data_IF_376237280296
#
_entry.id   IF_376237280296
#
_cell.length_a   1.000
_cell.length_b   1.000
_cell.length_c   1.000
_cell.angle_alpha   90.00
_cell.angle_beta   90.00
_cell.angle_gamma   90.00
#
_symmetry.space_group_name_H-M   'P 1'
#
loop_
_entity.id
_entity.type
_entity.pdbx_description
1 polymer ?
#
# COMPACT_ATOMS: atom_id res chain seq x y z
N UNK A 1 -12.17 8.85 3.97
CA UNK A 1 -12.26 7.58 3.96
C UNK A 1 -12.80 7.13 5.17
N UNK A 2 -14.16 7.86 4.87
CA UNK A 2 -14.82 7.84 6.51
C UNK A 2 -15.39 6.31 6.66
N UNK A 3 -15.78 5.68 5.45
CA UNK A 3 -16.86 4.59 5.63
C UNK A 3 -15.73 2.98 6.43
N UNK A 4 -14.41 3.06 5.54
CA UNK A 4 -13.67 1.90 5.90
C UNK A 4 -13.18 2.39 7.21
N UNK A 5 -12.84 3.59 7.51
CA UNK A 5 -12.46 4.33 8.52
C UNK A 5 -13.36 3.47 10.03
N UNK A 6 -14.48 3.99 9.74
CA UNK A 6 -15.24 3.17 10.59
C UNK A 6 -15.51 2.02 11.26
N UNK A 7 -15.46 0.82 10.13
CA UNK A 7 -15.36 -0.46 10.08
C UNK A 7 -13.78 -0.93 11.23
N UNK A 8 -12.40 -0.12 11.11
CA UNK A 8 -11.35 -0.10 11.50
C UNK A 8 -11.67 0.19 13.28
N UNK A 9 -12.30 1.53 13.02
CA UNK A 9 -12.65 1.95 14.44
C UNK A 9 -13.54 1.07 15.49
N UNK A 10 -14.39 0.69 14.57
CA UNK A 10 -15.20 -0.82 15.25
C UNK A 10 -14.18 -2.17 15.73
N UNK A 11 -12.99 -2.30 15.78
CA UNK A 11 -12.31 -3.38 16.05
C UNK A 11 -12.40 -4.23 14.69
N UNK A 12 -12.41 -3.73 13.67
CA UNK A 12 -12.63 -4.98 12.88
C UNK A 12 -11.12 -4.95 11.81
N UNK A 13 -10.58 -6.00 11.31
CA UNK A 13 -9.49 -5.78 10.11
C UNK A 13 -10.14 -5.63 9.14
N UNK A 14 -9.61 -4.45 7.92
CA UNK A 14 -10.14 -4.58 6.59
C UNK A 14 -8.82 -4.40 5.72
N UNK A 15 -9.16 -5.65 4.58
CA UNK A 15 -7.90 -5.68 3.48
C UNK A 15 -8.62 -5.53 2.21
N UNK A 16 -7.85 -4.86 1.97
CA UNK A 16 -8.11 -3.98 0.15
C UNK A 16 -6.92 -4.08 -0.58
N UNK A 17 -7.26 -4.84 -1.73
CA UNK A 17 -6.34 -4.40 -3.30
C UNK A 17 -6.31 -2.94 -3.97
N UNK A 18 -5.48 -2.28 -3.77
CA UNK A 18 -5.89 -0.94 -4.56
C UNK A 18 -4.33 -0.44 -5.13
N UNK A 19 -4.55 0.17 -6.00
CA UNK A 19 -4.00 1.13 -7.12
C UNK A 19 -4.04 2.76 -6.92
N UNK A 20 -5.19 3.25 -6.33
CA UNK A 20 -5.47 4.17 -5.91
C UNK A 20 -4.31 5.12 -4.81
N UNK A 21 -3.15 5.64 -5.37
CA UNK A 21 -2.83 6.50 -3.75
C UNK A 21 -3.37 7.02 -2.99
N UNK A 22 -4.03 7.49 -3.16
CA UNK A 22 -5.39 9.24 -2.08
C UNK A 22 -5.82 7.81 -1.19
N UNK A 23 -6.12 6.20 -1.50
CA UNK A 23 -6.25 5.46 -0.65
C UNK A 23 -5.04 4.34 0.23
N UNK A 24 -4.20 4.12 -0.72
CA UNK A 24 -3.12 3.44 -0.02
C UNK A 24 -2.13 4.50 0.78
N UNK A 25 -2.18 5.92 0.75
CA UNK A 25 -1.55 6.54 2.06
C UNK A 25 -2.29 6.89 2.86
N UNK A 26 -3.29 6.85 3.07
CA UNK A 26 -4.08 6.36 4.83
C UNK A 26 -4.29 4.61 5.23
N UNK A 27 -3.38 4.13 4.75
CA UNK A 27 -3.34 2.39 5.17
C UNK A 27 -2.76 2.63 6.56
N UNK A 28 -2.78 1.65 7.60
CA UNK A 28 -1.79 1.85 8.57
C UNK A 28 -0.93 0.22 8.40
N UNK A 29 -1.60 0.06 7.20
CA UNK A 29 -0.14 -1.05 7.07
C UNK A 29 -0.34 -1.19 5.56
N UNK A 30 0.45 -1.75 4.25
CA UNK A 30 0.96 -2.48 3.60
C UNK A 30 1.22 -3.42 2.99
N UNK A 31 1.00 -3.92 2.38
CA UNK A 31 1.62 -5.18 1.70
C UNK A 31 1.87 -4.98 -0.30
N UNK A 32 3.17 -4.64 -0.74
CA UNK A 32 3.72 -4.74 -1.87
C UNK A 32 3.76 -5.79 -2.99
N UNK A 33 2.93 -5.89 -3.68
CA UNK A 33 3.62 -7.30 -4.48
C UNK A 33 4.31 -6.89 -6.10
N UNK A 34 5.17 -7.47 -6.13
CA UNK A 34 5.82 -7.35 -7.61
C UNK A 34 6.72 -7.99 -8.09
N UNK A 35 8.23 -7.64 -8.65
CA UNK A 35 8.10 -6.04 -9.11
C UNK A 35 7.71 -6.07 -10.52
N UNK A 36 7.01 -7.07 -11.15
CA UNK A 36 5.81 -7.24 -12.34
C UNK A 36 4.51 -7.74 -12.31
N UNK A 37 4.17 -7.78 -13.29
CA UNK A 37 2.51 -8.87 -12.85
C UNK A 37 2.68 -9.77 -13.97
N UNK A 38 2.19 -11.12 -13.60
CA UNK A 38 1.67 -12.05 -14.68
C UNK A 38 3.14 -13.15 -13.86
N UNK A 39 4.04 -13.42 -14.65
CA UNK A 39 5.20 -14.66 -14.30
C UNK A 39 6.60 -13.73 -14.05
N UNK A 40 6.57 -12.51 -14.23
CA UNK A 40 7.38 -11.50 -13.28
C UNK A 40 7.14 -11.20 -11.97
N UNK A 41 6.06 -11.37 -11.86
CA UNK A 41 5.30 -11.11 -9.83
C UNK A 41 5.26 -12.49 -9.22
N UNK A 42 4.55 -11.82 -7.85
CA UNK A 42 4.39 -12.57 -7.21
C UNK A 42 5.06 -13.07 -6.18
N UNK A 43 5.96 -12.22 -6.10
CA UNK A 43 7.25 -11.65 -5.04
C UNK A 43 6.49 -10.98 -3.34
N UNK A 44 6.79 -10.55 -2.25
CA UNK A 44 6.34 -9.95 -1.43
C UNK A 44 7.37 -8.75 -1.68
N UNK A 45 7.52 -7.92 -2.05
CA UNK A 45 8.70 -6.71 -2.17
C UNK A 45 8.85 -6.13 -1.02
N UNK A 46 7.60 -5.53 0.02
CA UNK A 46 7.60 -4.86 1.28
C UNK A 46 6.64 -5.47 2.21
N UNK A 47 6.56 -5.24 3.49
CA UNK A 47 5.44 -5.17 4.43
C UNK A 47 5.75 -3.76 5.54
N UNK A 48 4.89 -3.17 5.59
CA UNK A 48 5.02 -1.99 6.67
C UNK A 48 3.99 -1.10 6.54
N UNK A 49 4.47 0.64 6.83
CA UNK A 49 3.94 1.60 6.73
C UNK A 49 4.15 1.77 5.69
N UNK A 50 3.15 3.15 5.28
CA UNK A 50 2.98 3.58 3.43
C UNK A 50 4.60 4.53 3.05
N UNK A 51 4.80 5.01 4.73
CA UNK A 51 5.85 5.93 4.35
C UNK A 51 7.41 4.94 4.31
N UNK A 52 7.41 3.69 5.02
CA UNK A 52 8.66 3.07 5.00
C UNK A 52 8.73 2.13 3.41
N UNK A 53 7.53 2.24 2.74
CA UNK A 53 7.60 1.85 1.06
C UNK A 53 8.28 2.48 0.63
N UNK A 54 8.37 3.81 0.61
CA UNK A 54 9.10 5.04 0.06
C UNK A 54 10.38 4.73 -0.35
N UNK A 55 11.31 3.75 0.81
CA UNK A 55 12.61 3.66 0.59
C UNK A 55 12.63 2.37 -0.61
N UNK A 56 11.99 1.69 -0.57
CA UNK A 56 12.11 0.85 -1.57
C UNK A 56 11.97 1.02 -3.43
N UNK A 57 13.05 0.68 -3.43
CA UNK A 57 13.30 0.98 -4.69
C UNK A 57 12.72 0.07 -6.00
N UNK A 58 12.42 -0.77 -5.79
CA UNK A 58 12.15 -2.14 -6.80
C UNK A 58 10.44 -2.17 -6.84
N UNK A 59 9.59 -1.00 -6.09
CA UNK A 59 8.77 -1.24 -5.91
C UNK A 59 7.69 0.11 -6.75
N UNK A 60 7.13 -0.24 -7.79
CA UNK A 60 6.71 1.02 -8.35
C UNK A 60 5.86 1.74 -7.63
N UNK A 61 5.05 1.17 -6.53
CA UNK A 61 3.99 1.81 -5.90
C UNK A 61 4.73 2.57 -4.86
N UNK A 62 5.90 2.76 -4.31
CA UNK A 62 6.73 3.31 -3.77
C UNK A 62 7.27 4.60 -4.20
N UNK A 63 7.46 4.56 -5.59
CA UNK A 63 7.98 5.50 -6.55
C UNK A 63 7.02 6.66 -7.15
N UNK A 64 5.92 6.10 -6.67
CA UNK A 64 4.62 7.41 -6.93
C UNK A 64 4.26 7.67 -5.67
N UNK A 65 3.81 7.16 -4.54
CA UNK A 65 3.28 7.31 -3.33
C UNK A 65 4.31 8.35 -2.64
N UNK A 66 5.90 8.16 -3.15
CA UNK A 66 5.96 9.62 -2.22
C UNK A 66 6.25 10.91 -2.95
N UNK A 67 5.71 10.65 -4.14
CA UNK A 67 5.13 11.82 -4.90
C UNK A 67 4.22 12.77 -4.23
N UNK A 68 2.75 11.60 -3.84
CA UNK A 68 1.71 12.17 -2.75
C UNK A 68 1.99 12.15 -1.40
N UNK A 69 2.91 11.98 -0.88
CA UNK A 69 3.43 12.70 0.66
C UNK A 69 4.14 13.82 0.67
N UNK A 70 4.63 13.85 -0.30
CA UNK A 70 5.01 15.49 -0.35
C UNK A 70 4.14 16.53 -0.36
#
# INVERSE_FOLDING_TARGET
MDVLQKLVNRGNTVLVIEHNLDVIKQADYMIDLGPEGGAGGGKILFEGTPEDLCAVKESHTAKFLALELA
#
